data_IF_734009783105
#
_entry.id   IF_734009783105
#
_cell.length_a   1.000
_cell.length_b   1.000
_cell.length_c   1.000
_cell.angle_alpha   90.00
_cell.angle_beta   90.00
_cell.angle_gamma   90.00
#
_symmetry.space_group_name_H-M   'P 1'
#
loop_
_entity.id
_entity.type
_entity.pdbx_description
1 polymer ?
#
# COMPACT_ATOMS: atom_id res chain seq x y z
N UNK A 1 -9.63 15.38 7.69
CA UNK A 1 -9.92 14.95 6.01
C UNK A 1 -10.67 15.88 5.37
N UNK A 2 -9.70 16.78 4.54
CA UNK A 2 -10.65 17.68 4.03
C UNK A 2 -11.47 17.59 2.50
N UNK A 3 -12.55 17.63 2.59
CA UNK A 3 -13.16 17.15 1.33
C UNK A 3 -12.97 17.29 0.44
N UNK A 4 -12.33 16.38 -0.51
CA UNK A 4 -11.99 17.08 -2.07
C UNK A 4 -13.15 17.57 -2.84
N UNK A 5 -12.67 18.55 -4.30
CA UNK A 5 -14.17 19.28 -4.65
C UNK A 5 -14.64 18.16 -5.34
N UNK A 6 -15.82 18.22 -5.72
CA UNK A 6 -16.68 17.21 -5.65
C UNK A 6 -16.59 17.03 -7.28
N UNK A 7 -16.19 17.16 -7.74
CA UNK A 7 -15.56 17.13 -9.46
C UNK A 7 -14.62 15.92 -9.53
N UNK A 8 -13.86 15.92 -8.07
CA UNK A 8 -12.72 14.98 -7.74
C UNK A 8 -13.36 13.85 -6.79
N UNK A 9 -13.76 13.67 -6.30
CA UNK A 9 -14.49 13.36 -5.17
C UNK A 9 -15.33 12.50 -6.09
N UNK A 10 -16.02 12.70 -7.28
CA UNK A 10 -16.94 11.68 -7.59
C UNK A 10 -16.13 10.53 -9.03
N UNK A 11 -14.77 11.07 -8.93
CA UNK A 11 -13.89 10.29 -10.23
C UNK A 11 -13.73 8.94 -9.38
N UNK A 12 -13.69 7.61 -9.71
CA UNK A 12 -13.10 6.67 -9.15
C UNK A 12 -11.73 6.28 -8.48
N UNK A 13 -11.07 5.65 -7.87
CA UNK A 13 -10.28 6.07 -7.28
C UNK A 13 -8.97 5.15 -7.92
N UNK A 14 -8.08 5.76 -8.28
CA UNK A 14 -7.32 5.34 -9.07
C UNK A 14 -6.54 3.84 -9.05
N UNK A 15 -6.93 3.02 -9.93
CA UNK A 15 -6.58 1.58 -9.89
C UNK A 15 -5.73 1.18 -9.36
N UNK A 16 -4.05 1.82 -9.34
CA UNK A 16 -3.21 1.83 -9.12
C UNK A 16 -3.23 1.52 -7.12
N UNK A 17 -3.41 1.69 -6.88
CA UNK A 17 -4.20 1.72 -5.26
C UNK A 17 -4.24 0.52 -4.85
N UNK A 18 -3.42 -0.63 -4.49
CA UNK A 18 -3.49 -2.01 -4.08
C UNK A 18 -4.20 -2.21 -2.70
N UNK A 19 -5.60 -2.50 -3.03
CA UNK A 19 -6.18 -2.95 -1.17
C UNK A 19 -5.00 -4.09 -0.33
N UNK A 20 -5.27 -3.74 0.46
CA UNK A 20 -4.17 -4.39 1.55
C UNK A 20 -4.60 -5.27 2.95
N UNK A 21 -4.80 -6.46 2.16
CA UNK A 21 -5.23 -7.54 3.25
C UNK A 21 -4.19 -8.34 3.67
N UNK A 22 -3.73 -8.51 5.29
CA UNK A 22 -2.95 -8.95 6.01
C UNK A 22 -3.57 -10.17 6.11
N UNK A 23 -4.51 -11.15 6.19
CA UNK A 23 -4.88 -12.54 5.80
C UNK A 23 -4.69 -13.16 4.89
N UNK A 24 -4.96 -12.37 3.51
CA UNK A 24 -5.47 -13.05 2.03
C UNK A 24 -3.62 -13.13 2.54
N UNK A 25 -2.58 -12.35 2.49
CA UNK A 25 -0.92 -11.99 2.12
C UNK A 25 -0.79 -13.05 2.91
N UNK A 26 -1.24 -13.85 4.27
CA UNK A 26 -0.50 -14.54 4.75
C UNK A 26 -0.68 -15.71 4.92
N UNK A 27 -1.74 -16.19 4.26
CA UNK A 27 -2.42 -17.23 3.27
C UNK A 27 -1.62 -17.49 2.24
N UNK A 28 -1.46 -16.73 1.20
CA UNK A 28 -0.26 -16.45 0.08
C UNK A 28 1.40 -16.98 0.21
N UNK A 29 1.44 -16.86 1.52
CA UNK A 29 2.97 -16.58 1.94
C UNK A 29 2.75 -18.15 2.37
N UNK A 30 2.23 -18.39 2.96
CA UNK A 30 1.60 -20.05 3.50
C UNK A 30 1.99 -21.12 2.30
N UNK A 31 1.06 -20.62 1.42
CA UNK A 31 0.85 -21.28 0.39
C UNK A 31 2.24 -22.20 -0.12
N UNK A 32 3.01 -20.98 -0.18
CA UNK A 32 3.98 -20.50 -1.22
C UNK A 32 5.35 -21.15 -0.35
N UNK A 33 5.40 -21.15 1.25
CA UNK A 33 5.97 -21.94 1.90
C UNK A 33 6.26 -23.45 1.56
N UNK A 34 4.17 -23.69 1.64
CA UNK A 34 3.53 -25.47 1.30
C UNK A 34 4.81 -25.85 -0.08
N UNK A 35 4.89 -25.14 -1.33
CA UNK A 35 5.32 -25.74 -2.34
C UNK A 35 7.10 -25.56 -2.67
N UNK A 36 7.61 -24.48 -1.55
CA UNK A 36 8.77 -24.83 -1.55
C UNK A 36 9.17 -25.85 -0.55
N UNK A 37 8.89 -26.71 0.42
CA UNK A 37 8.71 -27.50 1.36
C UNK A 37 8.78 -28.90 0.67
N UNK A 38 7.32 -28.86 -0.24
CA UNK A 38 7.36 -29.93 -1.06
C UNK A 38 8.12 -30.27 -2.01
N UNK A 39 8.49 -29.33 -2.81
CA UNK A 39 9.28 -29.38 -3.68
C UNK A 39 11.14 -29.96 -3.03
N UNK A 40 11.43 -29.63 -2.02
CA UNK A 40 12.23 -30.05 -1.22
C UNK A 40 12.59 -31.09 -0.22
N UNK A 41 11.42 -31.86 -0.46
CA UNK A 41 10.85 -33.02 0.39
C UNK A 41 11.30 -32.98 1.68
N UNK A 42 10.46 -31.93 1.62
CA UNK A 42 10.36 -31.44 3.73
C UNK A 42 8.96 -31.88 3.96
N UNK A 43 8.51 -33.06 4.95
CA UNK A 43 7.29 -33.36 4.79
C UNK A 43 7.00 -32.13 6.59
N UNK A 44 6.14 -30.67 6.20
CA UNK A 44 5.87 -29.71 7.00
C UNK A 44 4.52 -29.76 6.54
N UNK A 45 3.65 -30.00 8.12
CA UNK A 45 2.07 -29.08 7.84
C UNK A 45 2.35 -27.94 8.04
N UNK A 46 1.94 -27.20 7.10
CA UNK A 46 1.61 -25.36 7.52
C UNK A 46 0.44 -25.12 8.29
N UNK A 47 -0.43 -26.00 8.83
CA UNK A 47 -1.36 -25.95 9.63
C UNK A 47 -1.02 -26.17 11.17
N UNK A 48 -1.46 -24.83 11.66
CA UNK A 48 -2.06 -25.16 13.34
C UNK A 48 -0.92 -25.49 14.41
N UNK A 49 0.47 -24.87 14.36
CA UNK A 49 1.11 -24.21 15.42
C UNK A 49 1.40 -22.83 15.34
N UNK A 50 0.71 -21.54 16.29
CA UNK A 50 0.79 -20.42 16.14
C UNK A 50 2.40 -20.73 17.03
N UNK A 51 3.28 -21.11 17.50
CA UNK A 51 4.69 -21.10 18.16
C UNK A 51 5.78 -21.47 16.88
N UNK A 52 4.83 -22.19 15.73
CA UNK A 52 5.94 -22.68 14.74
C UNK A 52 7.05 -21.52 14.28
N UNK A 53 8.39 -21.35 15.07
CA UNK A 53 8.87 -20.65 13.77
C UNK A 53 9.07 -20.29 12.23
N UNK A 54 8.63 -21.12 11.80
CA UNK A 54 8.23 -20.61 10.31
C UNK A 54 7.06 -19.98 10.12
N UNK A 55 5.77 -20.11 11.08
CA UNK A 55 4.96 -19.37 10.95
C UNK A 55 5.04 -18.20 11.64
N UNK A 56 5.58 -17.92 12.63
CA UNK A 56 6.16 -16.34 13.12
C UNK A 56 6.58 -15.34 12.12
N UNK A 57 7.42 -16.43 11.43
CA UNK A 57 8.07 -15.57 9.89
C UNK A 57 7.60 -15.39 9.35
N UNK A 58 6.18 -16.02 8.75
CA UNK A 58 5.49 -15.32 7.55
C UNK A 58 4.91 -14.55 8.29
N UNK A 59 4.38 -14.27 9.14
CA UNK A 59 3.69 -13.21 10.21
C UNK A 59 4.40 -11.97 9.85
N UNK A 60 5.54 -12.07 10.46
CA UNK A 60 6.38 -10.86 9.89
C UNK A 60 6.83 -10.29 8.62
N UNK A 61 6.90 -11.09 8.14
CA UNK A 61 7.05 -10.79 6.59
C UNK A 61 5.60 -10.24 5.52
N UNK A 62 4.17 -11.08 6.03
CA UNK A 62 3.26 -10.69 5.66
C UNK A 62 3.19 -9.00 6.27
N UNK A 63 3.48 -8.76 7.43
CA UNK A 63 3.47 -7.48 8.50
C UNK A 63 4.09 -6.33 7.38
N UNK A 64 5.06 -6.79 7.31
CA UNK A 64 6.04 -5.92 6.70
C UNK A 64 5.91 -5.59 5.41
N UNK A 65 5.43 -6.73 4.30
CA UNK A 65 4.81 -6.43 2.95
C UNK A 65 2.95 -5.56 2.91
N UNK A 66 2.53 -5.70 4.33
CA UNK A 66 1.42 -4.66 4.09
C UNK A 66 2.15 -3.85 4.59
N UNK A 67 3.15 -2.97 5.47
CA UNK A 67 3.54 -1.53 5.69
C UNK A 67 4.49 -0.97 4.45
N UNK A 68 4.72 -2.21 3.24
CA UNK A 68 5.86 -1.73 2.27
C UNK A 68 4.64 -1.25 1.21
N UNK A 69 3.96 -1.93 0.67
CA UNK A 69 2.72 -1.68 0.03
C UNK A 69 1.16 -0.61 0.38
N UNK A 70 1.68 -0.12 1.88
CA UNK A 70 0.54 0.97 2.00
C UNK A 70 1.98 2.14 1.89
N UNK A 71 3.07 2.33 2.33
CA UNK A 71 4.10 2.99 1.42
C UNK A 71 3.83 3.47 -0.10
N UNK A 72 3.79 2.58 -0.83
CA UNK A 72 3.44 2.51 -2.20
C UNK A 72 2.61 3.56 -2.52
N UNK A 73 1.43 2.70 -1.81
CA UNK A 73 0.10 3.21 -2.22
C UNK A 73 0.42 4.86 -1.42
N UNK A 74 0.26 5.09 -1.07
CA UNK A 74 1.15 6.51 -0.72
C UNK A 74 1.47 7.45 -1.39
N UNK A 75 2.94 6.94 -1.73
CA UNK A 75 3.46 7.38 -2.84
C UNK A 75 2.95 7.62 -4.05
N UNK A 76 1.74 6.86 -4.52
CA UNK A 76 1.14 6.89 -5.98
C UNK A 76 0.01 7.56 -5.82
N UNK A 77 -0.09 8.00 -4.81
CA UNK A 77 -1.27 9.09 -4.36
C UNK A 77 -0.81 10.04 -4.56
N UNK A 78 0.22 10.94 -3.70
CA UNK A 78 0.81 11.92 -3.81
C UNK A 78 1.18 12.40 -5.78
N UNK A 79 0.81 11.59 -6.87
CA UNK A 79 0.63 12.32 -7.66
C UNK A 79 -0.39 12.28 -8.26
N UNK A 80 -1.55 12.02 -7.98
CA UNK A 80 -3.04 12.68 -7.64
C UNK A 80 -3.06 14.00 -7.46
N UNK A 81 -3.56 14.73 -8.32
CA UNK A 81 -3.79 16.64 -8.01
C UNK A 81 -5.04 16.42 -6.72
N UNK A 82 -5.88 15.49 -6.50
CA UNK A 82 -6.71 14.93 -5.97
C UNK A 82 -6.47 14.91 -4.32
N UNK A 83 -4.89 14.20 -3.85
CA UNK A 83 -4.54 13.78 -2.69
C UNK A 83 -3.18 14.36 -2.57
N UNK A 84 -2.17 15.27 -3.70
CA UNK A 84 -1.15 15.67 -3.40
C UNK A 84 -0.92 17.01 -2.48
N UNK A 85 -0.13 16.81 -1.14
CA UNK A 85 -0.02 17.82 -0.45
C UNK A 85 1.60 18.72 -0.85
N UNK A 86 1.94 19.42 -0.02
CA UNK A 86 3.26 20.54 -0.26
C UNK A 86 3.83 20.48 -1.38
N UNK A 87 5.13 19.44 -1.08
CA UNK A 87 6.03 20.14 -2.22
C UNK A 87 5.59 18.84 -3.46
N UNK A 88 4.98 18.18 -3.23
CA UNK A 88 4.27 16.91 -4.20
C UNK A 88 3.19 17.77 -4.84
N UNK A 89 2.67 18.62 -4.65
CA UNK A 89 1.84 19.23 -5.24
C UNK A 89 2.68 20.81 -5.71
N UNK A 90 3.28 21.46 -5.32
CA UNK A 90 3.81 22.56 -5.83
C UNK A 90 4.79 21.62 -7.63
N UNK A 91 5.00 20.64 -6.67
CA UNK A 91 5.82 19.83 -8.47
C UNK A 91 4.69 19.42 -9.42
N UNK A 92 3.56 19.11 -8.76
CA UNK A 92 2.40 19.19 -10.49
C UNK A 92 1.86 20.39 -10.77
N UNK A 93 1.78 21.54 -9.73
CA UNK A 93 1.66 22.53 -10.24
C UNK A 93 2.16 23.10 -11.19
N UNK A 94 3.59 23.19 -11.24
CA UNK A 94 4.16 23.54 -12.61
C UNK A 94 3.89 22.53 -13.63
N UNK A 95 3.30 21.48 -13.65
CA UNK A 95 2.81 20.91 -14.98
C UNK A 95 1.32 21.73 -15.83
N UNK A 96 1.18 22.63 -14.87
CA UNK A 96 0.21 23.20 -15.23
C UNK A 96 0.23 24.89 -15.49
N UNK A 97 1.27 24.99 -15.32
CA UNK A 97 2.02 26.61 -15.63
C UNK A 97 1.99 27.29 -14.62
N UNK A 98 1.11 26.74 -13.50
CA UNK A 98 0.68 27.71 -12.07
C UNK A 98 1.61 27.38 -10.58
N UNK A 99 1.62 28.27 -9.97
CA UNK A 99 2.77 28.06 -8.82
C UNK A 99 1.64 28.84 -7.59
N UNK A 100 2.05 27.91 -6.35
CA UNK A 100 1.64 28.77 -4.99
C UNK A 100 1.84 29.94 -4.96
N UNK A 101 0.72 30.31 -4.17
CA UNK A 101 0.59 31.59 -3.85
C UNK A 101 1.61 31.98 -2.35
N UNK A 102 2.11 32.76 -2.08
CA UNK A 102 2.89 33.23 -0.75
C UNK A 102 1.96 33.30 0.27
N UNK A 103 2.01 32.08 1.15
CA UNK A 103 1.25 32.19 2.27
C UNK A 103 -0.13 31.17 1.95
N UNK A 104 -0.20 30.21 0.85
CA UNK A 104 -0.85 29.82 0.79
C UNK A 104 -1.21 27.91 1.57
N UNK A 105 -1.83 27.55 2.01
CA UNK A 105 -2.23 26.37 2.02
C UNK A 105 -2.70 25.25 1.21
N UNK A 106 -2.50 24.17 1.56
CA UNK A 106 -3.13 22.53 1.00
C UNK A 106 -4.53 22.81 1.12
N UNK A 107 -4.75 23.67 2.43
CA UNK A 107 -6.23 23.19 2.53
C UNK A 107 -7.04 24.70 1.85
N UNK A 108 -8.01 24.34 1.36
CA UNK A 108 -8.78 25.38 0.97
C UNK A 108 -9.51 26.04 1.61
#
# INVERSE_FOLDING_TARGET
>A
MDILPPELASLPPPRLVEEIDYEARLAELRAKLATIFAAAGIDYDVADLETDPAQILLQVSAYEDMLLRQRINEAIRSWFLAYAEAGDLDVLAQWYDVSRLYGESDNA
#
